data_IF_579694956018
#
_entry.id   IF_579694956018
#
_cell.length_a   1.000
_cell.length_b   1.000
_cell.length_c   1.000
_cell.angle_alpha   90.00
_cell.angle_beta   90.00
_cell.angle_gamma   90.00
#
_symmetry.space_group_name_H-M   'P 1'
#
loop_
_entity.id
_entity.type
_entity.pdbx_description
1 polymer ?
#
# COMPACT_ATOMS: atom_id res chain seq x y z
N UNK A 1 -15.92 -18.37 -55.30
CA UNK A 1 -16.84 -19.25 -55.99
C UNK A 1 -16.46 -20.87 -55.42
N UNK A 2 -17.06 -21.53 -54.32
CA UNK A 2 -17.51 -23.08 -54.10
C UNK A 2 -18.35 -23.24 -52.85
N UNK A 3 -19.43 -23.38 -53.55
CA UNK A 3 -20.44 -24.00 -51.65
C UNK A 3 -19.81 -25.60 -51.84
N UNK A 4 -19.28 -26.03 -50.44
CA UNK A 4 -20.20 -27.63 -50.19
C UNK A 4 -20.98 -27.04 -49.56
N UNK A 5 -22.02 -28.53 -49.74
CA UNK A 5 -23.03 -28.74 -49.14
C UNK A 5 -22.78 -29.62 -47.98
N UNK A 6 -23.51 -29.67 -46.55
CA UNK A 6 -23.98 -30.33 -45.70
C UNK A 6 -24.90 -31.59 -45.92
N UNK A 7 -24.47 -32.64 -46.15
CA UNK A 7 -25.07 -33.91 -46.40
C UNK A 7 -25.71 -34.75 -45.07
N UNK A 8 -27.40 -34.92 -44.79
CA UNK A 8 -27.58 -35.55 -43.57
C UNK A 8 -27.22 -36.80 -43.78
N UNK A 9 -27.82 -37.71 -42.67
CA UNK A 9 -27.91 -38.83 -41.60
C UNK A 9 -27.07 -39.59 -41.18
N UNK A 10 -27.39 -39.41 -40.02
CA UNK A 10 -27.47 -40.60 -39.05
C UNK A 10 -28.53 -40.68 -37.84
N UNK A 11 -29.74 -40.99 -37.92
CA UNK A 11 -30.52 -41.35 -36.78
C UNK A 11 -29.81 -42.73 -35.95
N UNK A 12 -29.54 -41.93 -35.09
CA UNK A 12 -29.61 -42.54 -33.67
C UNK A 12 -31.04 -42.38 -32.38
N UNK A 13 -31.41 -43.48 -32.67
CA UNK A 13 -32.76 -43.76 -32.10
C UNK A 13 -32.66 -44.01 -30.32
N UNK A 14 -33.15 -42.80 -29.50
CA UNK A 14 -32.66 -43.26 -28.20
C UNK A 14 -34.36 -43.89 -27.07
N UNK A 15 -34.31 -45.18 -27.28
CA UNK A 15 -35.64 -45.36 -26.41
C UNK A 15 -35.46 -44.89 -25.34
N UNK A 16 -36.83 -43.81 -24.81
CA UNK A 16 -36.98 -42.99 -23.85
C UNK A 16 -37.91 -43.83 -22.92
N UNK A 17 -37.29 -44.78 -21.51
CA UNK A 17 -38.58 -45.44 -20.97
C UNK A 17 -38.79 -43.97 -19.87
N UNK A 18 -40.06 -43.84 -20.35
CA UNK A 18 -40.88 -43.19 -19.32
C UNK A 18 -41.50 -43.41 -18.27
N UNK A 19 -40.44 -43.03 -17.60
CA UNK A 19 -41.06 -43.41 -15.86
C UNK A 19 -41.77 -42.24 -15.35
N UNK A 20 -43.04 -42.42 -15.11
CA UNK A 20 -43.96 -41.65 -14.23
C UNK A 20 -43.65 -40.98 -13.34
N UNK A 21 -43.07 -40.05 -13.54
CA UNK A 21 -43.21 -38.54 -12.55
C UNK A 21 -44.65 -37.58 -12.47
N UNK A 22 -45.43 -37.92 -11.40
CA UNK A 22 -46.13 -36.99 -10.95
C UNK A 22 -46.21 -35.55 -11.51
N UNK A 23 -46.65 -35.12 -12.33
CA UNK A 23 -46.72 -33.79 -12.47
C UNK A 23 -47.67 -32.87 -11.20
N UNK A 24 -47.02 -32.33 -10.35
CA UNK A 24 -47.58 -31.71 -9.81
C UNK A 24 -47.16 -29.62 -10.41
N UNK A 25 -48.83 -30.60 -10.21
CA UNK A 25 -49.49 -29.00 -10.40
C UNK A 25 -49.53 -27.74 -9.38
N UNK A 26 -48.62 -26.52 -9.99
CA UNK A 26 -48.38 -25.64 -9.10
C UNK A 26 -49.63 -25.22 -8.66
N UNK A 27 -50.37 -25.43 -7.58
CA UNK A 27 -51.97 -24.26 -7.77
C UNK A 27 -51.57 -22.56 -7.37
N UNK A 28 -51.24 -22.22 -8.78
CA UNK A 28 -51.67 -20.90 -8.28
C UNK A 28 -52.20 -20.08 -7.21
N UNK A 29 -51.83 -19.90 -5.97
CA UNK A 29 -52.60 -19.39 -5.33
C UNK A 29 -53.07 -17.71 -5.74
N UNK A 30 -54.62 -17.99 -5.86
CA UNK A 30 -55.05 -16.67 -6.41
C UNK A 30 -54.71 -15.32 -5.45
N UNK A 31 -54.42 -14.66 -6.24
CA UNK A 31 -54.21 -13.31 -5.39
C UNK A 31 -55.54 -12.66 -5.02
N UNK A 32 -55.51 -12.96 -3.49
CA UNK A 32 -56.75 -12.02 -2.44
C UNK A 32 -56.73 -10.90 -2.73
N UNK A 33 -58.05 -10.29 -3.71
CA UNK A 33 -58.49 -9.33 -3.93
C UNK A 33 -58.68 -8.20 -2.70
N UNK A 34 -57.84 -6.98 -2.20
CA UNK A 34 -57.88 -6.78 -0.70
C UNK A 34 -59.10 -5.40 -0.95
N UNK A 35 -59.86 -5.22 0.08
CA UNK A 35 -60.60 -4.32 -0.03
C UNK A 35 -59.87 -2.98 0.08
N UNK A 36 -60.68 -1.79 -0.57
CA UNK A 36 -59.59 -0.47 -0.13
C UNK A 36 -59.02 -0.15 1.15
N UNK A 37 -60.22 -0.95 2.21
CA UNK A 37 -59.70 -0.39 3.48
C UNK A 37 -58.64 -1.57 4.03
N UNK A 38 -58.54 -2.68 3.23
CA UNK A 38 -57.53 -3.54 3.46
C UNK A 38 -55.77 -2.84 3.29
N UNK A 39 -55.62 -2.45 1.60
CA UNK A 39 -55.10 -1.75 1.09
C UNK A 39 -54.38 -0.72 1.93
N UNK A 40 -55.66 0.09 2.67
CA UNK A 40 -54.67 1.17 3.57
C UNK A 40 -54.13 0.80 4.47
N UNK A 41 -55.04 -0.23 5.36
CA UNK A 41 -54.42 -0.78 6.64
C UNK A 41 -52.78 -1.40 6.19
N UNK A 42 -52.67 -2.32 4.96
CA UNK A 42 -51.12 -2.42 4.51
C UNK A 42 -50.20 -1.18 4.34
N UNK A 43 -50.75 -0.31 3.66
CA UNK A 43 -49.89 1.34 3.27
C UNK A 43 -49.65 1.69 4.19
N UNK A 44 -50.05 2.00 5.36
CA UNK A 44 -50.18 2.65 6.80
C UNK A 44 -49.11 1.10 7.35
N UNK A 45 -49.06 0.23 7.64
CA UNK A 45 -48.14 -0.83 8.58
C UNK A 45 -46.95 -1.08 7.27
N UNK A 46 -47.06 -0.37 6.27
CA UNK A 46 -45.66 -0.56 4.97
C UNK A 46 -44.97 0.47 5.99
N UNK A 47 -45.47 1.93 5.61
CA UNK A 47 -44.93 3.21 6.43
C UNK A 47 -44.48 3.15 7.44
N UNK A 48 -45.17 2.79 8.50
CA UNK A 48 -44.73 2.75 9.54
C UNK A 48 -43.55 1.70 9.97
N UNK A 49 -43.56 0.26 8.98
CA UNK A 49 -42.20 -0.49 9.16
C UNK A 49 -40.86 0.26 8.46
N UNK A 50 -41.16 1.02 7.13
CA UNK A 50 -40.49 1.87 6.85
C UNK A 50 -39.69 2.65 7.37
N UNK A 51 -40.18 3.53 8.35
CA UNK A 51 -40.35 4.20 8.76
C UNK A 51 -39.28 4.07 10.07
N UNK A 52 -39.61 3.01 10.56
CA UNK A 52 -38.96 2.42 11.72
C UNK A 52 -37.37 1.94 11.20
N UNK A 53 -37.52 1.89 10.16
CA UNK A 53 -35.75 0.82 10.03
C UNK A 53 -35.01 2.24 9.71
N UNK A 54 -35.36 3.22 8.96
CA UNK A 54 -34.73 4.00 8.23
C UNK A 54 -34.94 4.76 9.63
N UNK A 55 -35.39 5.19 11.09
CA UNK A 55 -34.99 5.85 12.37
C UNK A 55 -33.99 4.86 12.72
N UNK A 56 -33.97 3.66 12.81
CA UNK A 56 -32.99 2.56 13.18
C UNK A 56 -31.35 3.14 12.49
N UNK A 57 -31.57 2.63 11.33
CA UNK A 57 -30.37 3.42 10.52
C UNK A 57 -30.03 4.80 11.13
N UNK A 58 -30.63 5.88 10.86
CA UNK A 58 -30.47 7.05 11.44
C UNK A 58 -29.63 6.75 12.52
N UNK A 59 -30.01 6.49 14.37
CA UNK A 59 -29.74 6.00 15.32
C UNK A 59 -28.41 5.36 14.85
N UNK A 60 -28.37 4.58 14.15
CA UNK A 60 -26.95 3.44 14.15
C UNK A 60 -25.79 4.54 13.31
N UNK A 61 -25.93 5.00 12.55
CA UNK A 61 -25.34 5.42 11.57
C UNK A 61 -24.51 7.06 12.23
N UNK A 62 -25.55 7.59 13.20
CA UNK A 62 -25.37 8.73 13.47
C UNK A 62 -24.63 8.47 15.47
N UNK A 63 -24.75 7.42 15.94
CA UNK A 63 -24.37 6.50 17.05
C UNK A 63 -22.77 6.00 16.39
N UNK A 64 -22.53 5.72 15.21
CA UNK A 64 -21.23 5.74 14.35
C UNK A 64 -20.26 6.54 14.47
N UNK A 65 -20.78 8.08 14.11
CA UNK A 65 -20.96 9.00 13.53
C UNK A 65 -19.65 9.71 14.53
N UNK A 66 -20.88 9.93 16.26
CA UNK A 66 -20.32 10.39 17.34
C UNK A 66 -19.17 9.48 18.13
N UNK A 67 -19.16 8.14 17.95
CA UNK A 67 -18.32 7.20 18.41
C UNK A 67 -17.23 7.22 17.25
N UNK A 68 -16.83 7.66 15.83
CA UNK A 68 -15.69 7.84 15.11
C UNK A 68 -14.93 9.19 15.78
N UNK A 69 -15.71 9.93 15.80
CA UNK A 69 -15.13 11.63 16.50
C UNK A 69 -14.47 12.03 17.79
N UNK A 70 -15.00 10.85 18.60
CA UNK A 70 -14.85 10.89 20.14
C UNK A 70 -13.71 9.52 19.79
N UNK A 71 -13.41 8.67 19.38
CA UNK A 71 -12.41 7.86 18.90
C UNK A 71 -10.94 8.79 18.37
N UNK A 72 -11.55 9.24 17.19
CA UNK A 72 -10.25 9.74 16.60
C UNK A 72 -9.69 10.94 17.68
N UNK A 73 -10.54 11.50 18.55
CA UNK A 73 -10.15 12.68 19.50
C UNK A 73 -9.04 12.31 20.39
N UNK A 74 -9.41 10.82 20.78
CA UNK A 74 -8.96 10.24 21.65
C UNK A 74 -7.47 9.57 21.16
N UNK A 75 -7.71 8.80 20.28
CA UNK A 75 -6.38 8.43 19.43
C UNK A 75 -5.15 9.48 19.04
N UNK A 76 -5.45 10.76 18.42
CA UNK A 76 -4.68 11.86 19.03
C UNK A 76 -4.27 12.43 19.74
N UNK A 77 -5.02 12.47 20.97
CA UNK A 77 -4.67 12.74 22.40
C UNK A 77 -3.36 11.58 23.16
N UNK A 78 -3.67 10.06 22.13
CA UNK A 78 -2.96 9.31 22.63
C UNK A 78 -1.45 9.53 21.81
N UNK A 79 -1.20 9.84 20.46
CA UNK A 79 -0.39 9.95 19.72
C UNK A 79 0.83 11.47 20.60
N UNK A 80 -0.32 12.20 21.22
CA UNK A 80 0.35 13.28 21.62
C UNK A 80 0.71 12.99 22.78
N UNK A 81 0.80 12.22 23.83
CA UNK A 81 1.32 11.53 24.64
C UNK A 81 2.67 10.48 24.84
N UNK A 82 2.82 10.45 23.23
CA UNK A 82 3.84 9.52 23.67
C UNK A 82 5.50 10.30 23.45
N UNK A 83 6.53 10.23 23.96
CA UNK A 83 7.34 10.59 24.21
C UNK A 83 8.20 10.64 22.70
N UNK A 84 8.75 12.17 22.56
CA UNK A 84 9.71 12.66 21.44
C UNK A 84 10.48 11.69 21.64
N UNK A 85 11.52 11.23 20.13
CA UNK A 85 12.40 10.53 20.03
C UNK A 85 13.65 10.74 20.48
N UNK A 86 14.52 10.38 21.12
CA UNK A 86 15.91 10.73 21.89
C UNK A 86 16.83 9.87 21.42
N UNK A 87 17.71 10.71 20.70
CA UNK A 87 18.72 10.18 20.06
C UNK A 87 19.82 10.34 20.91
N UNK A 88 20.19 9.18 21.03
CA UNK A 88 21.21 8.61 21.95
C UNK A 88 22.47 8.77 21.53
N UNK A 89 22.65 7.89 20.75
CA UNK A 89 24.16 7.82 19.79
C UNK A 89 24.82 8.78 18.93
N UNK A 90 23.90 9.79 18.34
CA UNK A 90 23.84 11.13 17.98
C UNK A 90 23.14 11.87 17.63
N UNK A 91 23.35 12.90 17.06
CA UNK A 91 22.21 14.12 16.90
C UNK A 91 21.27 13.76 16.17
N UNK A 92 20.29 14.10 16.06
CA UNK A 92 19.04 14.01 14.58
C UNK A 92 19.37 15.27 13.76
N UNK A 93 19.35 14.77 12.43
CA UNK A 93 20.00 15.52 11.44
C UNK A 93 18.96 16.50 10.78
N UNK A 94 18.92 17.56 10.64
CA UNK A 94 18.24 18.60 10.61
C UNK A 94 17.97 18.91 8.88
N UNK A 95 17.17 18.58 8.08
CA UNK A 95 17.07 18.46 6.39
C UNK A 95 17.31 20.13 6.31
N UNK A 96 17.65 21.38 5.00
CA UNK A 96 17.90 22.25 4.48
C UNK A 96 16.88 22.32 3.58
N UNK A 97 16.47 22.75 3.01
CA UNK A 97 16.10 23.35 1.95
C UNK A 97 16.85 24.16 0.85
N UNK A 98 17.36 23.08 -0.30
CA UNK A 98 18.46 24.07 -1.02
C UNK A 98 17.76 24.64 -2.34
N UNK A 99 17.76 25.94 -2.41
CA UNK A 99 16.91 26.47 -3.45
C UNK A 99 17.05 26.02 -4.60
N UNK A 100 18.60 26.04 -4.81
CA UNK A 100 19.12 25.52 -5.99
C UNK A 100 18.89 24.23 -6.61
N UNK A 101 18.34 23.11 -5.60
CA UNK A 101 18.22 21.97 -5.82
C UNK A 101 16.27 21.86 -6.03
N UNK A 102 15.63 22.64 -5.09
CA UNK A 102 14.60 22.50 -5.06
C UNK A 102 14.29 21.40 -3.93
N UNK A 103 14.75 20.74 -3.54
CA UNK A 103 15.11 19.42 -2.42
C UNK A 103 14.94 19.80 -1.42
N UNK A 104 14.45 18.94 -0.37
CA UNK A 104 15.80 18.92 1.37
C UNK A 104 16.50 18.22 0.81
N UNK A 105 17.53 18.47 1.76
CA UNK A 105 18.60 17.87 1.87
C UNK A 105 19.33 17.97 2.75
N UNK A 106 19.87 15.98 3.64
CA UNK A 106 20.32 15.82 4.43
C UNK A 106 22.27 16.05 4.64
N UNK A 107 22.57 16.33 5.30
CA UNK A 107 23.99 16.12 5.42
C UNK A 107 24.18 14.99 6.38
N UNK A 108 24.80 13.98 6.03
CA UNK A 108 25.36 13.03 6.88
C UNK A 108 26.48 13.91 7.83
N UNK A 109 26.99 13.18 9.10
CA UNK A 109 28.60 13.33 9.40
C UNK A 109 29.13 12.19 8.76
N UNK A 110 30.61 12.54 9.04
CA UNK A 110 31.23 11.61 8.72
C UNK A 110 31.69 10.37 9.27
N UNK A 111 31.86 9.17 8.47
CA UNK A 111 31.81 7.94 8.97
C UNK A 111 30.58 7.33 9.43
N UNK A 112 29.11 7.95 9.49
CA UNK A 112 27.95 8.05 9.75
C UNK A 112 27.28 7.23 8.51
N UNK A 113 26.59 6.21 9.28
CA UNK A 113 25.21 5.94 8.27
C UNK A 113 23.83 6.61 8.34
N UNK A 114 23.69 6.99 7.26
CA UNK A 114 21.97 7.50 7.14
C UNK A 114 20.83 6.37 7.41
N UNK A 115 20.34 6.54 8.46
CA UNK A 115 19.00 5.61 8.41
C UNK A 115 17.76 5.95 8.48
N UNK A 116 17.38 5.35 7.34
CA UNK A 116 15.34 5.39 7.07
C UNK A 116 15.21 3.87 7.62
N UNK A 117 13.90 4.78 7.91
CA UNK A 117 12.64 3.26 8.32
C UNK A 117 11.62 3.50 7.04
N UNK A 118 10.99 2.39 6.43
CA UNK A 118 9.85 2.10 6.15
C UNK A 118 9.29 1.78 6.23
N UNK A 119 8.14 2.27 6.71
CA UNK A 119 6.72 1.66 7.12
C UNK A 119 5.62 1.90 5.88
N UNK A 120 4.86 0.74 5.96
CA UNK A 120 3.98 0.52 4.86
C UNK A 120 2.44 -0.40 5.86
N UNK A 121 1.51 0.54 4.61
CA UNK A 121 -0.22 -0.34 4.99
C UNK A 121 -0.04 -0.52 6.38
N UNK A 122 -0.43 1.05 7.17
CA UNK A 122 -0.69 1.12 8.42
C UNK A 122 -1.93 0.99 9.09
N UNK A 123 -2.99 1.07 7.93
CA UNK A 123 -4.65 0.54 8.40
C UNK A 123 -5.02 1.19 9.49
N UNK A 124 -4.70 2.97 9.68
CA UNK A 124 -5.23 3.03 10.80
C UNK A 124 -7.05 3.78 10.27
N UNK A 125 -8.08 2.89 10.50
CA UNK A 125 -9.37 2.89 10.15
C UNK A 125 -9.80 4.45 10.59
N UNK A 126 -9.60 5.28 11.53
CA UNK A 126 -10.38 6.25 12.23
C UNK A 126 -11.95 6.45 12.40
N UNK A 127 -12.66 5.07 12.47
CA UNK A 127 -13.81 4.70 13.12
C UNK A 127 -14.45 4.38 14.16
N UNK A 128 -15.78 4.21 14.13
CA UNK A 128 -16.48 3.40 15.45
C UNK A 128 -16.14 2.29 15.51
N UNK A 129 -15.55 1.34 15.14
CA UNK A 129 -15.19 -0.69 14.99
C UNK A 129 -13.75 -0.17 14.87
N UNK A 130 -12.69 0.54 14.76
CA UNK A 130 -11.18 0.10 14.32
C UNK A 130 -10.42 1.07 15.45
N UNK A 131 -11.48 1.91 16.46
CA UNK A 131 -10.11 2.68 17.59
C UNK A 131 -9.22 1.38 18.13
N UNK A 132 -9.47 0.51 19.03
CA UNK A 132 -8.56 -0.62 19.37
C UNK A 132 -7.16 -1.24 18.58
N UNK A 133 -7.86 -1.20 17.84
CA UNK A 133 -6.63 -1.64 16.30
C UNK A 133 -5.89 -0.94 15.85
N UNK A 134 -6.03 0.77 15.89
CA UNK A 134 -5.55 2.11 15.10
C UNK A 134 -4.41 2.47 16.47
N UNK A 135 -5.04 2.24 17.44
CA UNK A 135 -4.07 2.36 19.14
C UNK A 135 -2.86 1.22 18.62
N UNK A 136 -2.86 0.01 18.42
CA UNK A 136 -2.30 -1.04 18.54
C UNK A 136 -1.45 -0.45 16.98
N UNK A 137 -1.75 -0.30 16.27
CA UNK A 137 -0.91 0.06 15.20
C UNK A 137 -0.14 1.56 15.28
N UNK A 138 -0.62 2.35 16.03
CA UNK A 138 -0.09 3.85 16.46
C UNK A 138 1.42 3.46 17.23
N UNK A 139 1.10 2.21 18.11
CA UNK A 139 1.86 1.74 19.38
C UNK A 139 3.33 1.06 18.65
N UNK A 140 2.73 0.31 17.38
CA UNK A 140 3.96 -0.55 17.04
C UNK A 140 4.56 0.63 16.12
N UNK A 141 4.12 1.31 15.14
CA UNK A 141 5.15 1.92 14.85
C UNK A 141 6.15 2.97 15.75
N UNK A 142 5.27 3.86 16.67
CA UNK A 142 5.59 4.54 17.30
C UNK A 142 7.20 3.80 18.07
N UNK A 143 7.06 2.95 18.77
CA UNK A 143 7.72 1.78 19.71
C UNK A 143 8.90 1.82 18.38
N UNK A 144 8.79 1.38 17.61
CA UNK A 144 10.12 0.85 16.52
C UNK A 144 10.53 2.55 16.08
N UNK A 145 10.08 3.38 16.02
CA UNK A 145 10.94 4.82 15.63
C UNK A 145 11.95 5.46 17.11
N UNK A 146 11.24 4.97 18.12
CA UNK A 146 11.78 5.59 19.48
C UNK A 146 12.82 4.57 19.34
N UNK A 147 12.79 3.26 19.09
CA UNK A 147 14.34 2.62 19.22
C UNK A 147 14.91 2.45 18.04
N UNK A 148 14.73 2.77 16.89
CA UNK A 148 15.39 2.73 15.86
C UNK A 148 16.29 4.24 16.01
N UNK A 149 15.39 5.12 16.39
CA UNK A 149 15.85 6.41 16.12
C UNK A 149 16.49 6.69 14.84
N UNK A 150 15.50 6.82 13.96
CA UNK A 150 15.89 7.09 12.53
C UNK A 150 16.20 8.41 12.01
N UNK A 151 17.12 8.42 10.74
CA UNK A 151 17.80 10.00 10.10
C UNK A 151 15.96 10.48 9.46
N UNK A 152 15.34 9.40 9.02
CA UNK A 152 14.21 9.70 7.85
C UNK A 152 13.19 8.73 8.19
N UNK A 153 11.52 8.78 7.85
CA UNK A 153 10.85 8.12 8.33
C UNK A 153 10.44 8.12 6.11
N UNK A 154 10.22 7.13 5.83
CA UNK A 154 9.14 7.16 4.84
C UNK A 154 8.30 6.14 4.98
N UNK A 155 6.53 6.10 4.37
CA UNK A 155 5.91 5.62 4.76
C UNK A 155 5.31 5.32 3.36
N UNK A 156 4.92 4.23 2.49
CA UNK A 156 5.09 3.34 1.41
C UNK A 156 3.35 3.55 1.72
N UNK A 157 2.85 4.54 1.26
CA UNK A 157 1.14 3.96 1.48
C UNK A 157 0.02 3.29 2.59
N UNK A 158 -1.39 3.70 2.25
CA UNK A 158 -2.29 2.77 2.81
C UNK A 158 -1.64 3.06 4.32
N UNK A 159 -1.92 4.58 4.85
CA UNK A 159 -1.81 4.95 6.01
C UNK A 159 -3.42 5.07 6.39
N UNK A 160 -3.98 5.04 5.98
CA UNK A 160 -5.99 5.06 6.03
C UNK A 160 -6.43 4.27 5.73
N UNK A 161 -7.40 3.36 6.12
CA UNK A 161 -8.06 2.53 5.77
C UNK A 161 -9.51 2.37 6.29
N UNK A 162 -10.48 3.33 5.12
CA UNK A 162 -11.76 4.24 5.75
C UNK A 162 -12.62 2.83 5.39
N UNK A 163 -12.64 1.55 5.59
CA UNK A 163 -13.17 0.39 5.03
C UNK A 163 -14.59 0.34 5.58
N UNK A 164 -16.22 0.75 5.84
CA UNK A 164 -16.77 0.99 6.51
C UNK A 164 -17.43 -0.24 7.39
N UNK A 165 -17.52 -1.22 6.73
CA UNK A 165 -17.37 -2.50 7.53
C UNK A 165 -16.56 -2.76 8.59
N UNK A 166 -15.28 -2.30 8.26
CA UNK A 166 -13.79 -2.96 9.23
C UNK A 166 -13.68 -1.57 10.05
N UNK A 167 -13.80 -0.48 9.89
CA UNK A 167 -13.42 0.98 10.12
C UNK A 167 -15.08 1.50 10.95
N UNK A 168 -15.51 1.38 10.45
CA UNK A 168 -17.20 2.25 10.72
C UNK A 168 -17.10 3.65 10.37
N UNK A 169 -16.64 4.03 9.41
CA UNK A 169 -16.41 5.56 8.91
C UNK A 169 -15.79 4.88 7.22
N UNK A 170 -16.65 6.23 6.92
CA UNK A 170 -15.71 7.04 5.41
C UNK A 170 -14.80 7.79 5.31
N UNK A 171 -14.56 8.14 5.90
CA UNK A 171 -13.95 9.52 6.65
C UNK A 171 -12.37 9.43 6.98
N UNK A 172 -11.87 8.89 6.19
CA UNK A 172 -10.21 8.89 5.44
C UNK A 172 -8.88 9.93 6.09
N UNK A 173 -9.93 11.07 6.60
CA UNK A 173 -9.02 12.18 7.33
C UNK A 173 -8.69 12.09 8.54
N UNK A 174 -9.78 11.22 9.23
CA UNK A 174 -9.10 10.63 10.43
C UNK A 174 -7.88 10.08 11.04
N UNK A 175 -7.89 9.25 10.17
CA UNK A 175 -6.69 8.49 9.83
C UNK A 175 -5.61 9.64 9.74
N UNK A 176 -5.27 10.26 8.58
CA UNK A 176 -4.65 11.11 8.12
C UNK A 176 -4.26 11.95 9.39
N UNK A 177 -5.18 12.82 10.31
CA UNK A 177 -4.86 13.41 11.12
C UNK A 177 -4.41 12.69 12.53
N UNK A 178 -4.85 11.15 12.73
CA UNK A 178 -4.18 10.50 14.00
C UNK A 178 -2.43 9.96 13.71
N UNK A 179 -2.08 9.96 12.44
CA UNK A 179 -1.32 9.74 12.05
C UNK A 179 -0.34 10.57 11.77
N UNK A 180 -0.65 11.78 11.51
CA UNK A 180 0.34 13.01 11.41
C UNK A 180 0.93 13.65 12.42
N UNK A 181 -0.19 13.84 13.66
CA UNK A 181 0.13 14.34 15.07
C UNK A 181 0.43 13.58 16.04
N UNK A 182 0.46 12.15 15.53
CA UNK A 182 1.49 11.25 16.58
C UNK A 182 2.67 11.31 15.60
N UNK A 183 3.23 11.32 14.34
CA UNK A 183 4.49 11.67 13.78
C UNK A 183 5.16 13.11 14.21
N UNK A 184 4.41 14.20 14.36
CA UNK A 184 4.91 15.61 14.79
C UNK A 184 5.28 15.31 16.20
N UNK A 185 4.71 14.43 17.15
CA UNK A 185 4.87 14.19 18.53
C UNK A 185 6.22 13.49 18.64
N UNK A 186 6.35 12.54 18.08
CA UNK A 186 7.50 11.67 17.69
C UNK A 186 8.77 12.87 17.38
N UNK A 187 8.33 13.61 16.65
CA UNK A 187 9.69 14.22 15.76
C UNK A 187 10.46 13.90 15.40
N UNK A 188 10.51 12.86 14.70
CA UNK A 188 10.89 12.92 13.36
C UNK A 188 10.63 13.02 11.96
N UNK A 189 11.95 13.54 11.52
CA UNK A 189 11.26 13.79 9.75
C UNK A 189 11.00 12.76 9.29
N UNK A 190 9.95 12.74 8.44
CA UNK A 190 9.10 11.80 7.35
C UNK A 190 8.27 12.58 6.09
N UNK A 191 7.95 11.36 5.13
CA UNK A 191 7.64 11.77 4.08
C UNK A 191 6.24 10.45 3.88
N UNK A 192 5.83 10.60 2.85
CA UNK A 192 4.84 9.37 2.54
C UNK A 192 4.73 9.42 1.10
N UNK A 193 4.15 8.32 0.66
CA UNK A 193 3.65 8.09 -0.78
C UNK A 193 2.09 7.78 -0.55
N UNK A 194 1.00 8.14 -1.55
CA UNK A 194 -0.35 7.46 -1.31
C UNK A 194 -0.10 6.43 -1.63
N UNK A 195 -1.12 5.12 -1.17
CA UNK A 195 -1.76 4.11 -1.23
C UNK A 195 -3.20 4.40 -1.81
N UNK A 196 -3.11 2.73 -2.29
CA UNK A 196 -4.86 2.76 -2.52
C UNK A 196 -6.36 2.82 -2.21
N UNK A 197 -5.78 2.60 -0.32
CA UNK A 197 -6.87 2.92 0.42
C UNK A 197 -6.14 4.27 1.18
N UNK A 198 -5.51 4.74 0.73
CA UNK A 198 -5.90 6.40 1.88
C UNK A 198 -6.67 6.90 0.76
N UNK A 199 -7.34 7.21 -0.17
CA UNK A 199 -8.77 7.83 -0.78
C UNK A 199 -9.33 6.86 -1.89
N UNK A 200 -9.95 6.37 -1.10
CA UNK A 200 -11.31 5.44 -1.74
C UNK A 200 -12.28 5.68 -2.27
N UNK A 201 -12.31 5.20 -3.62
CA UNK A 201 -13.81 5.97 -4.16
C UNK A 201 -14.92 6.26 -3.17
N UNK A 202 -14.88 5.54 -2.33
CA UNK A 202 -15.94 5.86 -1.29
C UNK A 202 -15.91 6.89 -0.07
N UNK A 203 -14.34 7.41 -0.11
CA UNK A 203 -13.95 8.13 0.89
C UNK A 203 -14.60 9.44 0.60
N UNK A 204 -14.98 9.96 2.16
CA UNK A 204 -15.34 11.19 2.34
C UNK A 204 -13.91 12.47 1.70
N UNK A 205 -12.97 12.23 1.78
CA UNK A 205 -12.05 13.28 1.53
C UNK A 205 -11.89 12.46 0.05
N UNK A 206 -11.06 13.45 -1.24
CA UNK A 206 -10.53 13.38 -2.13
C UNK A 206 -8.42 12.92 -1.83
N UNK A 207 -7.99 12.77 -2.44
CA UNK A 207 -6.47 13.20 -2.42
C UNK A 207 -6.42 14.38 -2.55
N UNK A 208 -6.71 15.63 -3.19
CA UNK A 208 -6.86 17.02 -3.49
C UNK A 208 -7.23 17.28 -1.78
N UNK A 209 -7.74 17.10 -1.19
CA UNK A 209 -8.74 17.58 0.45
C UNK A 209 -7.01 16.69 1.19
N UNK A 210 -6.92 15.98 1.02
CA UNK A 210 -5.61 15.19 2.10
C UNK A 210 -4.48 16.41 1.95
N UNK A 211 -3.84 16.43 0.77
CA UNK A 211 -2.98 17.17 -0.06
C UNK A 211 -3.06 18.87 0.73
N UNK A 212 -4.30 19.06 0.71
CA UNK A 212 -4.73 20.86 1.28
C UNK A 212 -4.63 20.35 2.54
N UNK A 213 -5.11 19.45 3.35
CA UNK A 213 -4.68 19.31 4.79
C UNK A 213 -3.40 19.55 5.35
N UNK A 214 -2.61 18.70 4.44
CA UNK A 214 -1.03 18.64 5.11
C UNK A 214 -0.47 20.09 4.72
N UNK A 215 -1.12 20.88 3.54
CA UNK A 215 -0.07 22.35 3.33
C UNK A 215 -0.74 22.95 4.12
N UNK A 216 -2.35 23.22 4.61
CA UNK A 216 -2.27 23.84 5.43
C UNK A 216 -2.21 23.79 6.90
N UNK A 217 -1.81 22.48 7.66
CA UNK A 217 -1.02 22.29 8.85
C UNK A 217 0.21 22.25 8.83
N UNK A 218 0.91 22.92 7.88
CA UNK A 218 2.22 22.84 7.99
C UNK A 218 3.39 22.51 9.02
N UNK A 219 3.15 21.20 8.92
CA UNK A 219 3.86 20.19 10.11
C UNK A 219 5.18 20.49 9.82
N UNK A 220 6.29 20.08 11.20
CA UNK A 220 7.72 21.01 10.94
C UNK A 220 8.68 19.77 10.38
N UNK A 221 7.50 18.36 10.85
CA UNK A 221 8.78 17.30 11.02
C UNK A 221 7.99 16.74 9.37
N UNK A 222 6.88 16.69 9.05
CA UNK A 222 6.64 16.00 7.55
C UNK A 222 6.86 16.79 6.85
N UNK A 223 7.94 16.25 5.43
CA UNK A 223 8.41 16.86 4.46
C UNK A 223 7.75 16.24 3.28
N UNK A 224 6.46 16.13 2.99
CA UNK A 224 5.77 15.64 2.22
C UNK A 224 5.07 17.12 1.32
N UNK A 225 5.50 16.88 0.12
CA UNK A 225 5.06 18.56 -0.72
C UNK A 225 4.44 17.51 -1.96
N UNK A 226 2.90 18.07 -1.73
CA UNK A 226 1.75 17.62 -3.12
C UNK A 226 2.21 17.73 -4.32
N UNK A 227 3.01 18.84 -4.68
CA UNK A 227 2.93 19.46 -5.54
C UNK A 227 2.01 20.20 -6.03
N UNK A 228 1.20 20.13 -7.15
CA UNK A 228 0.15 21.16 -8.02
C UNK A 228 -1.07 20.11 -7.28
N UNK A 229 -1.64 20.84 -6.51
CA UNK A 229 -3.10 20.01 -6.17
C UNK A 229 -4.49 20.71 -7.21
N UNK A 230 -4.12 20.03 -8.23
CA UNK A 230 -5.27 20.32 -9.48
C UNK A 230 -5.90 18.25 -9.30
N UNK A 231 -7.01 17.97 -9.93
CA UNK A 231 -8.08 17.29 -9.68
C UNK A 231 -7.37 16.45 -10.98
N UNK A 232 -7.29 17.47 -12.42
CA UNK A 232 -6.84 16.91 -13.37
C UNK A 232 -5.37 16.51 -13.20
N UNK A 233 -4.91 16.96 -12.33
CA UNK A 233 -3.28 16.66 -12.48
C UNK A 233 -3.03 14.80 -11.92
N UNK A 234 -4.35 14.51 -11.11
CA UNK A 234 -4.46 13.04 -10.58
C UNK A 234 -5.54 12.13 -11.39
N UNK A 235 -6.23 12.92 -12.51
CA UNK A 235 -7.09 11.77 -13.44
C UNK A 235 -6.65 11.59 -15.35
N UNK A 236 -6.54 10.53 -15.26
CA UNK A 236 -6.36 10.38 -16.94
C UNK A 236 -4.96 9.14 -16.66
N UNK A 237 -4.74 9.12 -17.94
CA UNK A 237 -3.93 7.98 -18.60
C UNK A 237 -2.61 8.58 -18.60
N UNK A 238 -2.37 9.61 -18.30
CA UNK A 238 -1.06 9.98 -18.12
C UNK A 238 -1.02 11.00 -16.79
N UNK A 239 -1.81 10.68 -15.73
CA UNK A 239 -1.44 11.67 -14.56
C UNK A 239 -0.28 11.76 -13.64
N UNK A 240 0.39 13.11 -13.48
CA UNK A 240 1.33 12.78 -12.62
C UNK A 240 1.23 12.49 -11.23
N UNK A 241 -0.35 12.48 -10.24
CA UNK A 241 -0.36 12.13 -9.09
C UNK A 241 0.03 13.09 -8.31
N UNK A 242 0.24 12.70 -7.02
CA UNK A 242 0.73 13.76 -5.86
C UNK A 242 1.58 13.22 -5.05
N UNK A 243 2.46 13.82 -4.50
CA UNK A 243 3.62 13.48 -3.63
C UNK A 243 4.93 12.79 -4.58
N UNK A 244 5.49 13.10 -5.63
CA UNK A 244 6.05 13.01 -6.01
C UNK A 244 7.19 13.54 -6.02
N UNK A 245 8.07 13.68 -4.64
CA UNK A 245 9.09 14.15 -3.89
C UNK A 245 10.24 13.75 -4.28
N UNK A 246 11.51 14.35 -3.78
CA UNK A 246 13.07 13.61 -3.80
C UNK A 246 13.77 14.62 -2.85
N UNK A 247 14.16 13.98 -2.52
CA UNK A 247 14.98 14.12 -0.84
C UNK A 247 16.57 13.40 -1.55
N UNK A 248 17.39 14.55 -0.88
CA UNK A 248 18.81 14.32 -0.98
C UNK A 248 19.53 13.93 0.02
N UNK A 249 20.88 13.36 0.20
CA UNK A 249 21.40 12.50 0.85
C UNK A 249 22.82 13.13 0.59
N UNK A 250 23.63 14.11 1.23
CA UNK A 250 25.19 14.34 1.30
C UNK A 250 25.85 13.80 2.12
N UNK A 251 27.07 13.59 1.59
CA UNK A 251 28.00 13.82 2.52
C UNK A 251 28.95 14.41 3.22
N UNK A 252 29.27 14.37 4.32
CA UNK A 252 29.68 15.45 5.03
C UNK A 252 30.76 16.16 3.92
N UNK A 253 31.67 15.58 2.95
CA UNK A 253 32.03 16.14 1.84
C UNK A 253 31.79 17.17 0.69
N UNK A 254 30.14 17.00 1.02
CA UNK A 254 29.30 17.98 0.09
C UNK A 254 28.79 16.95 -1.12
N UNK A 255 29.43 16.12 -1.59
CA UNK A 255 29.18 15.00 -2.41
C UNK A 255 27.68 14.35 -1.79
N UNK A 256 26.58 14.50 -3.30
CA UNK A 256 25.54 13.66 -3.05
C UNK A 256 25.95 12.03 -2.79
N UNK A 257 25.45 11.39 -1.30
CA UNK A 257 25.51 9.98 -1.26
C UNK A 257 24.21 9.65 -1.73
N UNK A 258 22.65 9.97 -1.34
CA UNK A 258 21.99 9.10 -2.17
C UNK A 258 20.82 10.28 -2.58
N UNK A 259 19.80 9.83 -3.51
CA UNK A 259 18.73 11.01 -3.92
C UNK A 259 17.19 9.53 -2.90
N UNK A 260 16.65 9.71 -2.74
CA UNK A 260 15.53 9.09 -2.01
C UNK A 260 14.28 9.63 -2.29
N UNK A 261 13.12 9.17 -3.38
CA UNK A 261 12.30 9.56 -4.68
C UNK A 261 10.76 8.59 -4.07
N UNK A 262 10.40 9.57 -3.78
CA UNK A 262 9.13 9.16 -3.89
C UNK A 262 7.99 8.95 -5.07
N UNK A 263 6.69 8.32 -5.12
CA UNK A 263 6.30 8.17 -6.53
C UNK A 263 4.72 8.16 -5.54
N UNK A 264 3.92 8.48 -6.57
CA UNK A 264 2.23 8.44 -6.19
C UNK A 264 2.24 7.42 -7.61
N UNK A 265 2.11 6.07 -6.82
CA UNK A 265 1.84 4.85 -7.59
C UNK A 265 0.20 4.78 -7.95
N UNK A 266 -0.25 5.86 -7.61
CA UNK A 266 -1.95 6.05 -8.02
C UNK A 266 -2.82 4.79 -7.61
N UNK A 267 -4.11 4.18 -7.75
CA UNK A 267 -4.90 3.64 -7.16
C UNK A 267 -5.33 2.62 -8.17
N UNK A 268 -6.13 2.44 -8.94
CA UNK A 268 -6.83 1.52 -10.03
C UNK A 268 -7.10 2.67 -10.72
N UNK A 269 -7.26 1.45 -12.34
CA UNK A 269 -7.54 2.22 -13.69
C UNK A 269 -8.97 2.48 -13.86
N UNK A 270 -9.17 3.13 -14.61
CA UNK A 270 -10.50 3.47 -14.97
C UNK A 270 -11.49 2.12 -15.31
N UNK A 271 -12.85 2.32 -14.22
CA UNK A 271 -13.52 1.29 -14.63
C UNK A 271 -13.68 0.82 -13.26
N UNK A 272 -12.43 0.39 -12.70
CA UNK A 272 -12.37 -0.17 -11.26
C UNK A 272 -12.44 0.76 -10.38
N UNK A 273 -13.67 1.54 -9.87
CA UNK A 273 -13.48 2.67 -8.91
C UNK A 273 -14.27 2.18 -7.27
N UNK A 274 -14.01 0.64 -7.41
CA UNK A 274 -13.98 -0.02 -5.98
C UNK A 274 -12.97 -1.15 -5.90
N UNK A 275 -12.06 -1.21 -6.54
CA UNK A 275 -10.75 -1.95 -6.29
C UNK A 275 -11.49 -3.97 -6.23
N UNK A 276 -12.58 -3.80 -6.60
CA UNK A 276 -13.47 -5.28 -6.93
C UNK A 276 -12.80 -5.99 -7.76
N UNK A 277 -12.44 -5.56 -8.87
CA UNK A 277 -11.48 -6.57 -10.03
C UNK A 277 -10.19 -6.63 -9.98
N UNK A 278 -9.74 -6.03 -9.17
CA UNK A 278 -7.91 -5.67 -8.41
C UNK A 278 -7.64 -5.29 -9.16
N UNK A 279 -7.55 -4.10 -10.25
CA UNK A 279 -7.24 -3.11 -11.73
C UNK A 279 -6.42 -2.09 -11.22
N UNK A 280 -4.70 -2.66 -10.65
CA UNK A 280 -4.50 -1.50 -9.74
C UNK A 280 -3.87 -0.24 -11.19
N UNK A 281 -3.23 0.39 -10.64
CA UNK A 281 -2.40 1.53 -11.53
C UNK A 281 -1.26 1.35 -11.62
N UNK A 282 -0.50 2.11 -12.28
CA UNK A 282 0.95 2.09 -11.90
C UNK A 282 1.93 3.31 -12.62
N UNK A 283 3.45 3.48 -12.07
CA UNK A 283 3.35 4.79 -12.52
C UNK A 283 3.47 5.47 -13.76
N UNK A 284 3.06 6.23 -13.96
CA UNK A 284 2.94 6.81 -15.27
C UNK A 284 4.40 7.45 -15.89
N UNK A 285 3.71 7.52 -17.89
CA UNK A 285 4.95 7.94 -17.97
C UNK A 285 5.45 9.71 -17.92
N UNK A 286 4.77 10.61 -17.73
CA UNK A 286 4.96 11.59 -17.34
C UNK A 286 6.15 11.93 -15.56
N UNK A 287 5.98 10.79 -15.28
CA UNK A 287 6.51 10.34 -13.54
C UNK A 287 7.87 10.19 -14.09
N UNK A 288 7.85 8.99 -14.99
CA UNK A 288 9.35 8.48 -15.64
C UNK A 288 10.19 9.88 -15.72
N UNK A 289 9.50 10.37 -16.41
CA UNK A 289 10.09 11.65 -17.16
C UNK A 289 10.95 13.12 -16.27
N UNK A 290 10.05 13.24 -15.25
CA UNK A 290 10.00 14.17 -14.28
C UNK A 290 11.38 13.39 -13.25
N UNK A 291 11.35 11.85 -13.22
CA UNK A 291 11.86 11.10 -12.70
C UNK A 291 13.60 11.73 -13.65
N UNK A 292 13.68 11.21 -14.44
CA UNK A 292 14.66 11.26 -15.57
C UNK A 292 15.66 12.28 -15.50
N UNK A 293 14.52 13.56 -15.50
CA UNK A 293 14.83 14.77 -16.03
C UNK A 293 16.54 15.11 -14.50
N UNK A 294 15.24 15.10 -13.09
CA UNK A 294 15.78 14.88 -12.02
C UNK A 294 17.04 14.60 -11.56
N UNK A 295 17.31 13.84 -11.54
CA UNK A 295 18.30 12.39 -11.90
C UNK A 295 19.27 13.65 -12.39
N UNK A 296 18.66 13.70 -13.48
CA UNK A 296 20.04 14.68 -14.77
C UNK A 296 20.85 15.80 -13.98
N UNK A 297 19.57 16.80 -13.23
CA UNK A 297 19.91 18.01 -12.42
C UNK A 297 20.62 17.26 -11.26
N UNK A 298 20.36 16.54 -10.39
CA UNK A 298 21.37 15.73 -9.57
C UNK A 298 22.62 15.65 -9.64
N UNK A 299 22.78 14.47 -11.11
CA UNK A 299 24.34 14.54 -11.69
C UNK A 299 24.83 15.47 -11.91
N UNK A 300 23.81 16.47 -12.49
CA UNK A 300 25.13 17.54 -12.98
C UNK A 300 25.54 18.62 -11.62
N UNK A 301 24.86 18.32 -10.56
CA UNK A 301 24.83 19.20 -9.26
C UNK A 301 26.56 18.70 -8.61
N UNK A 302 26.20 17.35 -8.92
CA UNK A 302 27.39 15.89 -8.31
C UNK A 302 28.41 16.17 -8.91
N UNK A 303 28.71 17.55 -9.87
CA UNK A 303 29.93 17.47 -10.95
C UNK A 303 30.07 16.16 -11.73
N UNK A 304 29.01 15.85 -12.33
CA UNK A 304 28.49 15.17 -13.57
C UNK A 304 28.82 13.51 -13.05
N UNK A 305 28.96 13.35 -11.88
CA UNK A 305 29.46 11.73 -10.79
C UNK A 305 27.54 11.15 -11.13
N UNK A 306 27.30 10.06 -11.15
CA UNK A 306 26.33 9.28 -10.62
C UNK A 306 26.04 9.77 -9.39
N UNK A 307 25.15 9.80 -9.56
CA UNK A 307 24.01 9.81 -8.38
C UNK A 307 23.22 8.28 -7.76
N UNK A 308 23.30 7.66 -6.99
CA UNK A 308 22.61 6.33 -6.53
C UNK A 308 21.28 6.72 -5.68
N UNK A 309 20.24 5.98 -6.65
CA UNK A 309 19.02 6.57 -5.47
C UNK A 309 18.51 5.37 -5.30
N UNK A 310 17.66 5.52 -4.69
CA UNK A 310 16.05 4.66 -3.66
C UNK A 310 15.01 5.28 -4.07
N UNK A 311 14.22 4.45 -4.45
CA UNK A 311 12.79 4.37 -4.98
C UNK A 311 11.71 4.10 -4.14
N UNK A 312 10.68 4.78 -3.63
CA UNK A 312 9.77 4.15 -2.97
C UNK A 312 8.01 4.92 -3.21
N UNK A 313 6.98 3.71 -3.26
CA UNK A 313 6.02 4.03 -3.62
C UNK A 313 5.05 2.89 -3.26
N UNK A 314 3.34 2.56 -3.28
CA UNK A 314 2.80 1.74 -2.53
C UNK A 314 2.66 0.40 -3.59
N UNK A 315 2.13 0.47 -4.62
CA UNK A 315 1.67 -0.37 -5.76
C UNK A 315 3.28 -1.06 -6.36
N UNK A 316 3.56 -2.49 -6.47
CA UNK A 316 4.75 -2.60 -6.70
C UNK A 316 4.52 -2.79 -7.85
N UNK A 317 5.86 -2.47 -8.60
CA UNK A 317 6.10 -2.81 -10.27
C UNK A 317 5.79 -4.31 -10.76
N UNK A 318 5.50 -4.23 -12.04
CA UNK A 318 5.92 -5.85 -12.77
C UNK A 318 6.85 -6.39 -12.69
N UNK A 319 7.67 -6.25 -11.95
CA UNK A 319 9.04 -6.73 -12.06
C UNK A 319 9.68 -7.64 -10.71
N UNK A 320 8.22 -6.98 -9.77
CA UNK A 320 8.72 -7.81 -8.41
C UNK A 320 7.98 -9.22 -8.61
N UNK A 321 6.91 -9.16 -9.54
CA UNK A 321 6.38 -10.44 -10.02
C UNK A 321 7.16 -11.46 -11.01
N UNK A 322 7.78 -10.51 -11.50
CA UNK A 322 8.82 -11.40 -12.70
C UNK A 322 10.14 -12.09 -12.16
N UNK A 323 10.38 -11.29 -11.40
CA UNK A 323 11.39 -11.74 -10.44
C UNK A 323 11.15 -13.02 -9.31
N UNK A 324 10.10 -12.78 -8.92
CA UNK A 324 9.71 -14.40 -8.15
C UNK A 324 9.10 -15.41 -8.74
N UNK A 325 8.84 -15.11 -10.12
CA UNK A 325 8.43 -16.02 -10.88
C UNK A 325 9.48 -16.93 -10.93
N UNK A 326 10.90 -16.18 -11.24
CA UNK A 326 12.29 -17.35 -11.69
C UNK A 326 13.01 -17.61 -10.13
N UNK A 327 12.52 -17.47 -8.57
CA UNK A 327 12.08 -18.38 -7.86
C UNK A 327 11.29 -19.73 -8.06
N UNK A 328 9.87 -18.98 -7.47
CA UNK A 328 8.82 -20.06 -8.24
C UNK A 328 8.95 -21.32 -9.23
N UNK A 329 9.46 -20.58 -10.33
CA UNK A 329 9.79 -21.70 -11.30
C UNK A 329 10.64 -22.71 -11.19
N UNK A 330 11.38 -22.42 -10.17
CA UNK A 330 12.49 -23.40 -9.99
C UNK A 330 12.29 -24.25 -8.80
N UNK A 331 11.93 -23.95 -7.59
CA UNK A 331 11.58 -24.47 -6.40
C UNK A 331 10.35 -24.43 -6.02
N UNK A 332 9.17 -24.22 -7.01
CA UNK A 332 8.00 -24.68 -6.71
C UNK A 332 7.40 -23.53 -5.52
N UNK A 333 6.14 -23.38 -5.20
CA UNK A 333 5.53 -22.65 -4.04
C UNK A 333 6.02 -23.02 -2.92
N UNK A 334 6.08 -24.31 -2.45
CA UNK A 334 6.35 -24.86 -1.59
C UNK A 334 7.33 -24.45 -0.70
N UNK A 335 8.53 -24.46 -1.18
CA UNK A 335 10.21 -24.62 -0.71
C UNK A 335 10.37 -22.67 -0.95
N UNK A 336 11.19 -22.72 0.20
CA UNK A 336 11.90 -21.63 0.89
C UNK A 336 13.25 -21.66 0.29
N UNK A 337 13.64 -19.95 -1.07
CA UNK A 337 15.20 -19.92 -1.42
C UNK A 337 16.00 -19.65 0.09
N UNK A 338 17.17 -19.97 -0.34
CA UNK A 338 18.38 -19.55 0.82
C UNK A 338 18.88 -18.14 0.36
N UNK A 339 19.25 -17.60 1.24
CA UNK A 339 20.14 -16.36 1.19
C UNK A 339 21.03 -16.68 0.02
N UNK A 340 21.24 -15.89 -1.20
CA UNK A 340 22.22 -16.16 -1.72
C UNK A 340 21.65 -16.98 -3.10
N UNK A 341 21.13 -17.61 -3.15
CA UNK A 341 20.18 -18.71 -4.32
C UNK A 341 20.15 -17.54 -5.61
N UNK A 342 20.64 -18.07 -6.78
CA UNK A 342 20.57 -17.09 -7.85
C UNK A 342 19.23 -18.43 -8.78
N UNK A 343 18.73 -17.52 -9.28
CA UNK A 343 17.28 -18.13 -10.22
C UNK A 343 17.47 -17.70 -11.54
N UNK A 344 17.51 -17.99 -12.48
CA UNK A 344 17.63 -17.96 -14.10
C UNK A 344 16.77 -18.27 -14.92
N UNK A 345 15.87 -17.26 -15.34
CA UNK A 345 14.94 -17.36 -16.57
C UNK A 345 15.69 -16.88 -17.88
N UNK A 346 14.29 -16.76 -18.89
CA UNK A 346 14.12 -16.25 -19.80
C UNK A 346 13.68 -14.56 -19.80
N UNK A 347 13.20 -14.15 -18.50
CA UNK A 347 12.90 -13.26 -17.77
C UNK A 347 14.00 -12.60 -17.24
N UNK A 348 15.00 -13.17 -16.95
CA UNK A 348 16.94 -12.35 -16.21
C UNK A 348 16.62 -13.30 -15.03
N UNK A 349 18.03 -12.74 -14.33
CA UNK A 349 18.41 -13.54 -13.04
C UNK A 349 17.85 -13.30 -11.92
N UNK A 350 17.27 -13.62 -11.07
CA UNK A 350 16.71 -13.27 -9.43
C UNK A 350 18.05 -13.84 -8.18
N UNK A 351 18.48 -12.65 -7.60
CA UNK A 351 19.07 -13.56 -6.31
C UNK A 351 18.41 -13.00 -5.03
N UNK A 352 18.20 -13.98 -4.56
CA UNK A 352 17.71 -14.10 -2.81
C UNK A 352 17.74 -13.40 -1.84
N UNK A 353 17.65 -12.44 -0.96
CA UNK A 353 18.23 -12.08 -0.32
C UNK A 353 17.83 -11.92 1.19
N UNK A 354 16.19 -12.21 1.37
CA UNK A 354 15.34 -12.65 2.25
C UNK A 354 13.96 -12.11 2.11
N UNK A 355 13.14 -12.97 3.16
CA UNK A 355 11.83 -12.81 3.12
C UNK A 355 11.33 -13.98 2.88
N UNK A 356 9.87 -13.77 2.37
CA UNK A 356 8.82 -14.74 1.82
C UNK A 356 7.86 -14.02 1.04
N UNK A 357 7.29 -14.39 0.30
CA UNK A 357 5.83 -14.08 -0.68
C UNK A 357 4.90 -15.13 0.35
N UNK A 358 4.06 -14.18 0.78
CA UNK A 358 3.05 -14.89 1.60
C UNK A 358 1.29 -14.50 0.85
N UNK A 359 1.44 -13.70 0.06
CA UNK A 359 -0.21 -13.40 -0.31
C UNK A 359 -0.03 -14.38 -1.41
N UNK A 360 -1.85 -14.36 -1.58
CA UNK A 360 -2.39 -15.42 -2.66
C UNK A 360 -3.09 -15.10 -3.44
N UNK A 361 -3.04 -15.65 -4.61
CA UNK A 361 -3.62 -15.02 -6.12
C UNK A 361 -4.88 -15.92 -6.08
N UNK A 362 -5.01 -16.69 -5.06
CA UNK A 362 -6.09 -17.82 -5.50
C UNK A 362 -5.47 -19.50 -5.42
N UNK A 363 -6.47 -20.50 -5.84
CA UNK A 363 -5.61 -22.09 -6.02
C UNK A 363 -5.57 -22.46 -7.35
N UNK A 364 -4.42 -23.28 -7.62
CA UNK A 364 -4.60 -24.00 -8.78
C UNK A 364 -4.41 -25.54 -8.33
N UNK A 365 -5.47 -26.50 -8.91
CA UNK A 365 -5.25 -27.81 -8.83
C UNK A 365 -5.46 -28.04 -7.31
N UNK A 366 -5.86 -27.51 -6.34
CA UNK A 366 -6.41 -27.08 -4.78
C UNK A 366 -5.33 -27.08 -4.10
N UNK A 367 -3.77 -26.33 -4.39
CA UNK A 367 -3.06 -25.91 -3.91
C UNK A 367 -2.91 -24.64 -3.54
N UNK A 368 -2.46 -23.77 -2.73
CA UNK A 368 -2.34 -22.16 -2.66
C UNK A 368 -1.24 -21.50 -3.52
N UNK A 369 -1.84 -20.82 -4.90
CA UNK A 369 -0.72 -20.17 -5.39
C UNK A 369 -0.78 -18.70 -4.76
N UNK A 370 0.61 -17.92 -5.21
CA UNK A 370 1.67 -16.40 -4.23
C UNK A 370 1.14 -15.98 -5.66
N UNK A 371 1.18 -14.63 -5.53
CA UNK A 371 1.50 -13.40 -6.24
C UNK A 371 1.69 -12.42 -5.69
N UNK A 372 2.13 -11.28 -6.85
CA UNK A 372 2.18 -9.80 -6.70
C UNK A 372 1.34 -9.45 -7.48
N UNK A 373 0.43 -8.22 -6.61
CA UNK A 373 -0.44 -7.77 -7.35
C UNK A 373 -0.19 -6.59 -7.57
N UNK A 374 0.23 -6.42 -8.65
CA UNK A 374 0.93 -5.04 -9.44
C UNK A 374 -0.04 -4.38 -10.25
N UNK A 375 0.81 -3.56 -10.94
CA UNK A 375 -0.02 -2.30 -11.74
C UNK A 375 -0.72 -3.65 -13.35
N UNK A 376 -1.70 -2.77 -13.70
CA UNK A 376 -2.10 -3.34 -14.96
C UNK A 376 -1.32 -3.23 -16.12
N UNK A 377 -0.50 -2.18 -16.20
CA UNK A 377 0.32 -1.72 -17.33
C UNK A 377 1.73 -1.77 -16.95
N UNK A 378 2.60 -1.56 -18.18
CA UNK A 378 3.72 -1.62 -18.40
C UNK A 378 4.03 -0.37 -18.02
N UNK A 379 4.77 0.30 -16.97
CA UNK A 379 5.64 1.63 -16.62
C UNK A 379 7.13 1.29 -17.06
N UNK A 380 8.08 2.61 -17.68
CA UNK A 380 9.05 2.40 -17.90
C UNK A 380 10.18 2.90 -17.06
N UNK A 381 9.71 2.95 -15.68
CA UNK A 381 10.33 3.21 -14.23
C UNK A 381 11.54 2.89 -13.97
N UNK A 382 11.35 1.45 -14.05
CA UNK A 382 12.52 0.16 -13.96
C UNK A 382 13.94 0.92 -15.12
N UNK A 383 13.50 0.28 -15.95
CA UNK A 383 14.43 0.69 -17.40
C UNK A 383 14.99 2.49 -17.09
N UNK A 384 14.44 3.17 -16.72
CA UNK A 384 14.46 4.58 -16.53
C UNK A 384 15.90 4.74 -14.98
N UNK A 385 15.65 3.57 -14.31
CA UNK A 385 15.98 3.23 -13.22
C UNK A 385 17.43 2.57 -13.12
N UNK A 386 17.73 1.64 -14.01
CA UNK A 386 18.96 1.30 -14.60
C UNK A 386 19.90 2.07 -15.26
N UNK A 387 19.68 2.98 -16.41
CA UNK A 387 20.12 4.17 -16.61
C UNK A 387 20.42 5.45 -16.16
N UNK A 388 19.81 5.64 -14.95
CA UNK A 388 20.07 6.39 -13.25
C UNK A 388 20.29 5.98 -12.50
N UNK A 389 21.38 4.81 -12.14
CA UNK A 389 21.84 4.85 -10.89
C UNK A 389 21.20 4.19 -9.78
N UNK A 390 19.57 3.44 -10.26
CA UNK A 390 18.42 3.40 -9.36
C UNK A 390 19.50 2.02 -8.72
N UNK A 391 19.47 1.78 -7.10
CA UNK A 391 19.79 0.18 -6.48
C UNK A 391 18.81 0.14 -6.16
N UNK A 392 18.14 0.68 -5.54
CA UNK A 392 17.03 -0.45 -5.18
C UNK A 392 15.23 0.49 -4.40
N UNK A 393 14.20 -0.31 -4.89
CA UNK A 393 12.78 -0.13 -5.11
C UNK A 393 12.08 -0.53 -3.72
N UNK A 394 11.40 0.46 -2.94
CA UNK A 394 10.80 -0.29 -1.69
C UNK A 394 8.95 0.00 -1.83
N UNK A 395 8.31 -1.09 -1.93
CA UNK A 395 6.77 -0.85 -1.80
C UNK A 395 6.09 -1.12 -0.95
N UNK A 396 4.72 -1.52 -0.78
CA UNK A 396 3.61 -2.14 0.12
C UNK A 396 2.94 -3.12 -0.68
N UNK A 397 1.34 -2.81 -0.10
CA UNK A 397 0.44 -2.81 -0.73
C UNK A 397 0.15 -4.57 -0.84
N UNK A 398 0.90 -5.57 -0.62
CA UNK A 398 0.61 -6.86 -0.43
C UNK A 398 0.95 -7.02 0.60
N UNK A 399 0.47 -7.61 2.16
CA UNK A 399 0.62 -7.05 3.09
C UNK A 399 1.22 -8.49 3.62
N UNK A 400 1.13 -9.68 3.07
CA UNK A 400 2.07 -10.83 3.58
C UNK A 400 3.45 -11.47 3.34
N UNK A 401 3.74 -10.23 1.97
CA UNK A 401 4.79 -10.37 1.17
C UNK A 401 6.11 -9.19 1.87
N UNK A 402 7.09 -9.75 2.20
CA UNK A 402 8.51 -9.18 3.19
C UNK A 402 9.37 -9.42 1.88
N UNK A 403 9.34 -10.01 0.82
CA UNK A 403 11.18 -10.63 0.40
C UNK A 403 11.75 -9.40 -0.23
N UNK A 404 13.27 -9.63 -0.52
CA UNK A 404 13.80 -8.47 -1.10
C UNK A 404 14.70 -9.69 -1.76
N UNK A 405 14.93 -8.86 -3.08
CA UNK A 405 15.47 -9.49 -3.92
C UNK A 405 16.66 -8.64 -4.87
N UNK A 406 17.48 -8.78 -5.46
CA UNK A 406 18.10 -8.41 -6.80
C UNK A 406 17.83 -9.34 -7.79
N UNK A 407 17.36 -8.35 -8.86
CA UNK A 407 16.64 -8.49 -10.16
C UNK A 407 17.82 -7.97 -10.96
N UNK A 408 17.97 -8.71 -12.02
CA UNK A 408 18.96 -8.47 -13.45
C UNK A 408 17.86 -8.68 -14.60
N UNK A 409 17.31 -7.64 -15.29
CA UNK A 409 16.54 -8.30 -16.43
C UNK A 409 17.31 -8.94 -17.14
N UNK A 410 16.65 -9.77 -18.45
CA UNK A 410 17.64 -10.31 -19.27
C UNK A 410 18.02 -9.22 -20.42
N UNK A 411 19.43 -9.27 -20.57
CA UNK A 411 20.39 -8.46 -21.06
C UNK A 411 20.88 -7.44 -20.30
N UNK A 412 20.20 -6.63 -19.38
CA UNK A 412 20.69 -5.50 -18.66
C UNK A 412 21.95 -6.23 -17.77
N UNK A 413 23.19 -5.43 -17.54
CA UNK A 413 24.60 -5.83 -16.75
C UNK A 413 24.38 -5.00 -15.34
N UNK A 414 23.27 -4.59 -14.97
CA UNK A 414 23.10 -4.39 -13.31
C UNK A 414 21.87 -5.04 -13.02
N UNK A 415 21.95 -5.03 -11.62
CA UNK A 415 20.71 -5.23 -10.90
C UNK A 415 20.03 -4.09 -10.06
N UNK A 416 18.72 -4.24 -9.60
CA UNK A 416 18.14 -3.03 -8.92
C UNK A 416 17.49 -4.30 -7.48
N UNK A 417 17.45 -3.81 -6.38
CA UNK A 417 17.17 -4.78 -5.59
C UNK A 417 15.15 -4.30 -5.08
N UNK A 418 14.58 -5.17 -5.25
CA UNK A 418 13.52 -5.37 -5.33
C UNK A 418 12.92 -5.54 -3.81
N UNK A 419 12.41 -4.84 -3.10
CA UNK A 419 11.70 -4.94 -1.47
C UNK A 419 10.47 -4.42 -1.11
N UNK A 420 9.84 -5.06 -0.37
CA UNK A 420 8.81 -5.38 -0.18
C UNK A 420 8.66 -5.05 1.35
N UNK A 421 8.31 -4.00 2.06
CA UNK A 421 8.08 -3.61 3.53
C UNK A 421 7.49 -4.20 3.96
N UNK A 422 7.12 -4.48 5.10
CA UNK A 422 6.44 -5.01 6.37
C UNK A 422 5.52 -4.48 6.39
N UNK A 423 4.18 -4.74 6.23
CA UNK A 423 2.46 -4.44 6.70
C UNK A 423 3.26 -4.12 8.39
N UNK A 424 2.28 -3.06 8.55
CA UNK A 424 1.43 -2.77 9.91
C UNK A 424 -0.08 -3.55 10.49
N UNK A 425 -0.31 -3.27 9.21
CA UNK A 425 -1.90 -3.49 9.20
C UNK A 425 -2.66 -4.43 10.51
N UNK A 426 -3.59 -3.91 11.57
CA UNK A 426 -4.15 -4.53 12.24
C UNK A 426 -5.93 -4.45 11.80
N UNK A 427 -5.93 -3.81 10.94
CA UNK A 427 -7.45 -3.87 10.57
C UNK A 427 -7.97 -4.82 9.07
N UNK A 428 -7.10 -4.87 8.28
CA UNK A 428 -7.52 -5.14 6.70
C UNK A 428 -8.19 -7.05 7.17
N UNK A 429 -6.22 -7.38 7.35
CA UNK A 429 -6.47 -8.97 7.74
C UNK A 429 -6.71 -9.21 9.53
N UNK A 430 -8.00 -10.06 9.89
CA UNK A 430 -8.34 -10.02 11.16
C UNK A 430 -7.25 -11.19 11.80
N UNK A 431 -6.33 -11.92 11.11
CA UNK A 431 -5.42 -12.93 11.29
C UNK A 431 -3.90 -12.31 11.75
N UNK A 432 -4.04 -12.06 13.25
CA UNK A 432 -2.67 -11.93 14.05
C UNK A 432 -1.87 -12.79 13.48
N UNK A 433 -2.03 -14.43 13.46
CA UNK A 433 -1.12 -15.43 13.20
C UNK A 433 -0.57 -15.44 11.71
N UNK A 434 -1.15 -14.59 10.63
CA UNK A 434 -1.05 -14.50 9.31
C UNK A 434 -0.02 -13.51 8.93
N UNK A 435 0.03 -12.28 10.01
CA UNK A 435 0.82 -11.14 10.27
C UNK A 435 1.87 -11.37 11.36
N UNK A 436 2.26 -12.08 11.44
CA UNK A 436 3.79 -12.43 12.11
C UNK A 436 4.92 -11.60 11.44
N UNK A 437 4.73 -11.13 10.51
CA UNK A 437 5.78 -10.16 9.80
C UNK A 437 5.11 -8.64 9.66
N UNK A 438 4.76 -8.04 11.06
CA UNK A 438 4.63 -6.92 11.41
C UNK A 438 5.37 -5.94 12.02
N UNK A 439 5.82 -5.23 10.89
CA UNK A 439 7.23 -4.50 11.34
C UNK A 439 7.76 -3.22 10.19
N UNK A 440 8.82 -3.14 10.32
CA UNK A 440 9.17 -1.74 9.26
C UNK A 440 10.86 -2.49 8.62
N UNK A 441 10.78 -1.86 7.44
CA UNK A 441 12.25 -2.12 6.73
C UNK A 441 13.52 -0.97 7.35
N UNK A 442 14.68 -1.22 7.82
CA UNK A 442 15.54 -0.74 7.92
C UNK A 442 16.66 -0.40 6.91
N UNK A 443 16.40 0.58 6.46
CA UNK A 443 17.40 1.26 5.45
C UNK A 443 18.68 1.91 5.74
N UNK A 444 20.20 1.25 5.92
CA UNK A 444 20.89 1.80 6.08
C UNK A 444 21.94 2.55 5.09
N UNK A 445 22.01 3.71 4.31
CA UNK A 445 23.13 4.75 3.79
C UNK A 445 24.48 4.76 4.12
N UNK A 446 25.45 3.76 3.22
CA UNK A 446 26.76 3.34 3.79
C UNK A 446 27.41 4.91 3.45
N UNK A 447 28.92 4.78 3.79
CA UNK A 447 29.69 6.08 3.51
C UNK A 447 30.37 5.87 2.09
N UNK A 448 30.45 4.63 1.54
CA UNK A 448 30.58 4.57 0.09
C UNK A 448 29.54 4.58 -0.89
N UNK A 449 28.42 5.35 -1.07
CA UNK A 449 26.69 4.94 -1.43
C UNK A 449 26.54 4.14 -1.85
N UNK A 450 26.90 2.97 -1.05
CA UNK A 450 25.99 1.49 -0.86
C UNK A 450 24.83 1.61 0.00
N UNK A 451 23.71 0.69 0.38
CA UNK A 451 22.90 0.94 1.15
C UNK A 451 23.01 -0.76 1.25
N UNK A 452 22.04 -0.82 3.06
CA UNK A 452 22.03 -1.76 2.94
C UNK A 452 20.44 -1.97 3.39
N UNK A 453 19.52 -3.07 3.64
CA UNK A 453 18.21 -3.16 4.38
C UNK A 453 18.14 -4.56 4.72
N UNK A 454 17.68 -4.53 5.82
CA UNK A 454 16.83 -5.72 6.87
C UNK A 454 15.17 -5.21 7.40
N UNK A 455 14.82 -6.33 7.17
CA UNK A 455 13.54 -6.46 7.90
C UNK A 455 13.38 -6.93 9.33
N UNK A 456 12.71 -5.34 10.21
CA UNK A 456 12.63 -5.67 11.60
C UNK A 456 11.13 -5.97 11.93
N UNK A 457 11.09 -7.30 12.84
CA UNK A 457 9.68 -7.90 13.00
C UNK A 457 9.29 -6.81 14.82
N UNK A 458 8.21 -6.37 14.65
CA UNK A 458 7.79 -5.40 15.78
C UNK A 458 7.72 -6.93 17.03
N UNK A 459 7.51 -7.97 17.12
CA UNK A 459 7.62 -8.66 17.97
C UNK A 459 8.56 -9.22 18.63
N UNK A 460 9.39 -9.38 17.09
CA UNK A 460 10.20 -10.57 18.08
C UNK A 460 11.86 -9.41 18.24
N UNK A 461 11.65 -8.78 17.60
CA UNK A 461 13.04 -7.66 17.33
C UNK A 461 12.90 -6.46 18.60
N UNK A 462 11.85 -6.55 19.13
CA UNK A 462 11.85 -5.70 19.92
C UNK A 462 11.07 -6.26 21.43
N UNK A 463 10.86 -7.19 21.49
CA UNK A 463 10.55 -8.13 22.69
C UNK A 463 9.10 -7.71 22.95
N UNK A 464 8.51 -7.76 22.14
CA UNK A 464 7.13 -6.70 21.88
C UNK A 464 5.84 -8.32 22.43
N UNK A 465 5.29 -8.10 23.38
CA UNK A 465 3.91 -9.64 23.42
C UNK A 465 3.14 -9.24 22.75
N UNK A 466 2.37 -9.84 21.78
CA UNK A 466 1.53 -9.59 20.55
C UNK A 466 0.25 -9.80 21.66
N UNK A 467 -0.61 -8.87 20.93
CA UNK A 467 -1.60 -8.46 21.18
C UNK A 467 -2.89 -9.45 21.48
N UNK A 468 -2.89 -10.54 20.82
CA UNK A 468 -3.70 -11.55 21.33
C UNK A 468 -2.81 -12.49 20.86
N UNK A 469 -3.04 -14.00 21.83
CA UNK A 469 -2.31 -15.02 21.88
C UNK A 469 -2.61 -15.79 20.86
N UNK A 470 -1.63 -16.69 20.18
CA UNK A 470 -1.49 -17.48 18.77
C UNK A 470 -2.67 -18.38 19.41
N UNK A 471 -3.98 -18.52 17.97
CA UNK A 471 -4.60 -20.00 18.32
C UNK A 471 -4.01 -20.82 18.21
N UNK A 472 -3.06 -21.77 19.22
CA UNK A 472 -3.01 -23.46 18.88
C UNK A 472 -4.04 -24.03 18.62
N UNK A 473 -3.22 -24.44 17.09
CA UNK A 473 -3.77 -25.59 16.11
C UNK A 473 -4.42 -26.66 16.86
#
# INVERSE_FOLDING_TARGET
>A
MRKKKFDETNDVSFSVETTEFGTREKRKKEKKVLSPEEKKKRTIKALIITASVVLVLAIFFGGCAISSAVGTKSLIRQGQSFDKVEYTEHSQLVPTFDESLGYYVFTKEDGRDFKVLQFTDVHIGGGAFSHKKDAWAMNAVATMIRKEQPDFVVVTGDIAYPVPFQSGTFNNKNATMIFAEMMETLGVYWTFAFGNHDTEYYSRYSRVDICNYYKERNFKYCLFDAGVCDEKDYIGDDAMGFGNNMFVVKNSDGSINQALVTFDSHSYIDGDYFGAAWKYDNIHQCQVDWYTREMAKLRKANGDKAVNNLVFFHIPLREYRDAWANVIDKIGDDEKPNVGDKFVSDRGTTEFIYGTMGESDGKKNGQRTYGVFCGMRTDELFEAGLENDMQGVFCGHDHYNNFSVNYTPKGAERSIRLTYGMSIDYLAYVSVRDHAQRGCTQILLKADNSFECAPKNYYSDYNVTPEKPERKK
#
